data_IF_891856200009
#
_entry.id   IF_891856200009
#
_cell.length_a   1.000
_cell.length_b   1.000
_cell.length_c   1.000
_cell.angle_alpha   90.00
_cell.angle_beta   90.00
_cell.angle_gamma   90.00
#
_symmetry.space_group_name_H-M   'P 1'
#
loop_
_entity.id
_entity.type
_entity.pdbx_description
1 polymer ?
#
# COMPACT_ATOMS: atom_id res chain seq x y z
N UNK A 1 21.94 -10.01 -53.32
CA UNK A 1 23.18 -10.81 -53.62
C UNK A 1 23.63 -9.68 -52.51
N UNK A 2 24.43 -10.21 -51.58
CA UNK A 2 24.08 -11.82 -50.84
C UNK A 2 24.63 -11.42 -49.72
N UNK A 3 24.40 -12.33 -48.64
CA UNK A 3 24.85 -12.56 -47.09
C UNK A 3 26.12 -13.00 -46.84
N UNK A 4 26.97 -12.86 -45.97
CA UNK A 4 27.92 -13.92 -45.89
C UNK A 4 27.29 -15.43 -44.95
N UNK A 5 28.04 -16.48 -45.17
CA UNK A 5 27.69 -17.65 -44.68
C UNK A 5 27.65 -17.85 -43.83
N UNK A 6 26.95 -19.06 -43.23
CA UNK A 6 27.06 -19.93 -41.97
C UNK A 6 28.05 -21.03 -42.15
N UNK A 7 29.00 -21.19 -40.74
CA UNK A 7 29.70 -22.48 -41.33
C UNK A 7 28.99 -23.85 -40.41
N UNK A 8 28.99 -25.18 -41.44
CA UNK A 8 28.00 -26.59 -41.14
C UNK A 8 29.22 -27.16 -41.31
N UNK A 9 28.98 -28.64 -41.42
CA UNK A 9 29.28 -29.15 -39.62
C UNK A 9 30.02 -30.49 -39.68
N UNK A 10 31.12 -30.45 -38.41
CA UNK A 10 31.79 -31.50 -38.26
C UNK A 10 31.16 -32.55 -37.47
N UNK A 11 31.83 -33.87 -37.69
CA UNK A 11 31.42 -35.49 -37.74
C UNK A 11 30.92 -35.94 -36.33
N UNK A 12 29.93 -37.20 -36.69
CA UNK A 12 29.30 -37.96 -35.51
C UNK A 12 30.45 -38.97 -35.33
N UNK A 13 30.39 -39.45 -33.85
CA UNK A 13 30.57 -41.51 -33.49
C UNK A 13 29.22 -42.23 -33.78
N UNK A 14 28.89 -42.97 -33.84
CA UNK A 14 28.00 -44.13 -33.07
C UNK A 14 27.91 -44.43 -31.98
N UNK A 15 27.05 -45.28 -31.14
CA UNK A 15 26.70 -45.96 -30.34
C UNK A 15 27.02 -46.20 -28.75
N UNK A 16 25.98 -46.63 -28.47
CA UNK A 16 25.63 -47.47 -26.97
C UNK A 16 25.17 -46.96 -25.89
N UNK A 17 24.38 -47.41 -25.29
CA UNK A 17 23.61 -47.15 -24.23
C UNK A 17 24.16 -47.68 -22.65
N UNK A 18 23.46 -47.19 -21.81
CA UNK A 18 23.44 -47.63 -20.19
C UNK A 18 22.36 -46.67 -19.61
N UNK A 19 21.93 -47.10 -18.44
CA UNK A 19 21.47 -48.47 -17.62
C UNK A 19 20.09 -47.97 -16.95
N UNK A 20 19.18 -48.86 -16.77
CA UNK A 20 18.47 -48.45 -16.05
C UNK A 20 18.60 -48.50 -13.94
N UNK A 21 17.92 -48.05 -13.04
CA UNK A 21 17.77 -48.88 -12.04
C UNK A 21 16.42 -48.87 -11.29
N UNK A 22 15.86 -49.88 -10.52
CA UNK A 22 15.14 -50.72 -10.51
C UNK A 22 13.93 -50.16 -9.78
N UNK A 23 12.76 -51.70 -9.88
CA UNK A 23 11.65 -51.52 -9.90
C UNK A 23 11.24 -51.99 -8.65
N UNK A 24 10.32 -51.95 -7.73
CA UNK A 24 9.33 -52.84 -7.24
C UNK A 24 9.64 -53.27 -5.54
N UNK A 25 9.07 -53.21 -4.51
CA UNK A 25 7.35 -53.54 -4.57
C UNK A 25 6.78 -53.01 -3.09
N UNK A 26 5.26 -52.85 -3.36
CA UNK A 26 4.10 -52.46 -2.75
C UNK A 26 4.06 -53.84 -1.40
N UNK A 27 3.17 -53.18 -0.13
CA UNK A 27 2.03 -54.28 0.20
C UNK A 27 0.74 -53.46 0.44
N UNK A 28 -0.03 -53.91 0.08
CA UNK A 28 -1.12 -54.22 0.46
C UNK A 28 -1.80 -53.78 1.86
N UNK A 29 -2.81 -53.06 2.31
CA UNK A 29 -4.12 -53.70 2.66
C UNK A 29 -4.70 -53.08 4.18
N UNK A 30 -5.47 -52.60 4.43
CA UNK A 30 -5.98 -52.03 5.27
C UNK A 30 -6.36 -52.84 7.09
N UNK A 31 -6.82 -52.28 8.04
CA UNK A 31 -8.33 -51.13 8.43
C UNK A 31 -8.24 -50.53 9.79
N UNK A 32 -9.59 -49.95 9.96
CA UNK A 32 -10.16 -49.92 11.11
C UNK A 32 -10.24 -48.69 11.85
N UNK A 33 -11.30 -47.81 12.36
CA UNK A 33 -11.21 -46.86 12.92
C UNK A 33 -12.32 -47.33 14.26
N UNK A 34 -11.38 -46.73 15.68
CA UNK A 34 -12.04 -47.41 16.89
C UNK A 34 -11.18 -46.78 18.13
N UNK A 35 -12.35 -45.65 18.79
CA UNK A 35 -12.06 -45.19 20.01
C UNK A 35 -11.31 -44.45 21.31
N UNK A 36 -11.32 -44.26 21.66
CA UNK A 36 -10.75 -43.41 23.16
C UNK A 36 -9.39 -43.81 24.15
N UNK A 37 -8.87 -42.56 24.44
CA UNK A 37 -8.92 -42.16 25.89
C UNK A 37 -8.51 -40.92 25.98
N UNK A 38 -9.35 -39.99 26.93
CA UNK A 38 -8.80 -38.50 27.08
C UNK A 38 -7.66 -38.65 28.63
N UNK A 39 -7.05 -37.69 29.02
CA UNK A 39 -7.86 -36.44 29.72
C UNK A 39 -6.99 -35.06 29.53
N UNK A 40 -8.75 -34.46 29.77
CA UNK A 40 -9.05 -32.97 30.22
C UNK A 40 -8.30 -31.96 30.75
N UNK A 41 -7.58 -31.01 29.94
CA UNK A 41 -7.23 -30.08 30.84
C UNK A 41 -7.89 -28.78 31.02
N UNK A 42 -7.63 -27.55 31.38
CA UNK A 42 -8.35 -26.39 31.67
C UNK A 42 -9.00 -25.68 30.76
N UNK A 43 -9.94 -25.12 30.32
CA UNK A 43 -10.20 -23.83 29.64
C UNK A 43 -9.80 -22.63 29.74
N UNK A 44 -9.01 -22.30 28.50
CA UNK A 44 -8.45 -21.12 28.03
C UNK A 44 -9.67 -20.54 27.50
N UNK A 45 -9.79 -18.65 27.90
CA UNK A 45 -11.00 -18.26 27.59
C UNK A 45 -10.37 -17.88 25.61
N UNK A 46 -11.61 -18.11 25.03
CA UNK A 46 -11.54 -17.45 23.90
C UNK A 46 -12.35 -15.91 23.80
N UNK A 47 -11.97 -15.11 23.38
CA UNK A 47 -12.54 -14.09 23.67
C UNK A 47 -11.40 -12.34 22.66
N UNK A 48 -11.42 -12.10 21.45
CA UNK A 48 -11.14 -10.89 21.21
C UNK A 48 -9.98 -10.57 20.46
N UNK A 49 -9.96 -11.36 18.49
CA UNK A 49 -9.17 -11.21 17.67
C UNK A 49 -9.58 -10.88 16.36
N UNK A 50 -10.96 -10.58 16.18
CA UNK A 50 -11.11 -10.54 15.11
C UNK A 50 -11.35 -8.95 15.05
N UNK A 51 -11.09 -8.16 16.03
CA UNK A 51 -11.72 -6.41 15.27
C UNK A 51 -10.57 -5.80 14.87
N UNK A 52 -9.78 -6.30 14.46
CA UNK A 52 -8.82 -5.50 13.28
C UNK A 52 -9.29 -5.45 11.74
N UNK A 53 -9.57 -6.06 11.33
CA UNK A 53 -10.16 -5.97 9.93
C UNK A 53 -10.86 -5.19 9.91
N UNK A 54 -12.16 -5.46 10.53
CA UNK A 54 -13.57 -4.51 11.06
C UNK A 54 -13.45 -2.91 11.27
N UNK A 55 -12.43 -2.61 12.04
CA UNK A 55 -12.30 -1.56 12.50
C UNK A 55 -11.25 -0.69 11.08
N UNK A 56 -10.97 -1.10 10.53
CA UNK A 56 -10.18 -0.43 9.14
C UNK A 56 -11.22 -0.74 7.92
N UNK A 57 -12.28 -1.07 8.12
CA UNK A 57 -13.49 -1.31 7.02
C UNK A 57 -14.29 -0.14 7.52
N UNK A 58 -14.37 0.22 8.92
CA UNK A 58 -15.52 1.56 9.67
C UNK A 58 -14.31 2.44 9.10
N UNK A 59 -13.36 2.68 9.26
CA UNK A 59 -12.73 3.58 9.07
C UNK A 59 -12.69 4.11 7.56
N UNK A 60 -12.70 3.37 6.66
CA UNK A 60 -13.09 3.57 5.10
C UNK A 60 -13.89 4.09 5.19
N UNK A 61 -14.92 3.54 5.58
CA UNK A 61 -16.53 3.45 5.22
C UNK A 61 -16.77 5.33 6.10
N UNK A 62 -15.99 5.83 7.20
CA UNK A 62 -16.58 6.57 7.64
C UNK A 62 -15.92 8.02 7.07
N UNK A 63 -14.42 7.61 6.55
CA UNK A 63 -14.06 8.64 5.12
C UNK A 63 -14.95 8.83 4.14
N UNK A 64 -15.68 7.73 3.43
CA UNK A 64 -16.10 7.93 2.51
C UNK A 64 -17.83 8.99 2.62
N UNK A 65 -18.57 8.80 3.92
CA UNK A 65 -19.57 9.60 4.64
C UNK A 65 -19.01 10.73 5.17
N UNK A 66 -17.74 11.07 5.54
CA UNK A 66 -17.41 11.97 6.15
C UNK A 66 -16.80 13.47 5.19
N UNK A 67 -16.73 12.71 3.49
CA UNK A 67 -16.57 14.10 2.59
C UNK A 67 -18.16 14.40 2.85
N UNK A 68 -19.15 14.30 3.16
CA UNK A 68 -20.36 15.76 3.87
C UNK A 68 -20.19 15.61 4.99
N UNK A 69 -19.53 16.88 5.20
CA UNK A 69 -19.90 17.21 6.44
C UNK A 69 -21.04 18.31 6.79
N UNK A 70 -21.77 18.34 7.76
CA UNK A 70 -22.83 18.80 8.07
C UNK A 70 -22.12 20.20 9.12
N UNK A 71 -21.69 21.86 9.00
CA UNK A 71 -21.31 22.53 9.71
C UNK A 71 -20.50 23.43 9.08
N UNK A 72 -20.79 24.04 7.83
CA UNK A 72 -20.48 25.75 7.23
C UNK A 72 -22.00 26.56 6.58
N UNK A 73 -21.60 27.74 6.58
CA UNK A 73 -22.64 28.19 5.72
C UNK A 73 -22.04 27.71 4.39
N UNK A 74 -23.06 27.38 3.17
CA UNK A 74 -22.58 26.17 1.92
C UNK A 74 -22.31 27.67 0.68
N UNK A 75 -20.95 27.41 0.47
CA UNK A 75 -20.56 28.02 -0.51
C UNK A 75 -21.19 27.25 -1.36
N UNK A 76 -21.52 27.77 -2.90
CA UNK A 76 -22.21 26.96 -3.55
C UNK A 76 -21.20 26.23 -4.60
N UNK A 77 -20.80 24.89 -4.02
CA UNK A 77 -20.43 23.70 -4.49
C UNK A 77 -21.65 23.50 -5.33
N UNK A 78 -21.58 23.44 -6.79
CA UNK A 78 -22.82 23.00 -8.00
C UNK A 78 -22.78 21.50 -7.82
N UNK A 79 -23.87 20.94 -7.04
CA UNK A 79 -23.84 19.56 -6.82
C UNK A 79 -23.84 19.13 -8.11
N UNK A 80 -24.68 19.80 -9.04
CA UNK A 80 -25.23 19.02 -10.34
C UNK A 80 -23.91 18.87 -11.63
N UNK A 81 -22.98 18.94 -11.62
CA UNK A 81 -21.81 18.63 -12.31
C UNK A 81 -21.03 18.13 -12.50
N UNK A 82 -20.85 17.15 -10.51
CA UNK A 82 -20.01 16.51 -10.47
C UNK A 82 -20.65 14.98 -10.48
N UNK A 83 -21.66 14.67 -10.61
CA UNK A 83 -22.75 13.49 -10.72
C UNK A 83 -22.75 12.79 -12.40
N UNK A 84 -22.79 14.10 -13.41
CA UNK A 84 -22.76 13.32 -14.70
C UNK A 84 -20.87 13.19 -14.61
N UNK A 85 -20.31 14.22 -14.33
CA UNK A 85 -19.13 13.72 -14.70
C UNK A 85 -18.68 12.36 -14.10
N UNK A 86 -18.94 11.61 -12.99
CA UNK A 86 -18.51 10.33 -12.05
C UNK A 86 -19.55 9.39 -12.99
N UNK A 87 -20.47 9.92 -13.79
CA UNK A 87 -21.24 8.78 -14.62
C UNK A 87 -20.37 8.40 -16.00
N UNK A 88 -19.85 9.78 -16.33
CA UNK A 88 -19.16 9.75 -17.41
C UNK A 88 -17.72 9.25 -17.42
N UNK A 89 -16.98 9.06 -16.33
CA UNK A 89 -15.92 8.28 -15.50
C UNK A 89 -16.29 6.59 -15.97
N UNK A 90 -16.98 6.38 -14.86
CA UNK A 90 -17.56 4.98 -15.11
C UNK A 90 -17.83 4.39 -16.08
N UNK A 91 -18.25 4.95 -17.16
CA UNK A 91 -19.01 5.28 -18.71
C UNK A 91 -17.15 4.66 -19.72
N UNK A 92 -16.33 5.33 -19.20
CA UNK A 92 -15.33 5.55 -19.85
C UNK A 92 -14.40 4.21 -19.63
N UNK A 93 -14.42 4.16 -17.96
CA UNK A 93 -13.82 2.91 -17.42
C UNK A 93 -14.30 1.33 -18.05
N UNK A 94 -15.34 1.47 -18.21
CA UNK A 94 -16.23 0.20 -18.73
C UNK A 94 -15.69 0.11 -20.07
N UNK A 95 -15.49 1.30 -21.12
CA UNK A 95 -15.10 1.04 -22.57
C UNK A 95 -13.96 0.73 -22.53
N UNK A 96 -13.18 1.14 -21.65
CA UNK A 96 -11.53 1.19 -21.65
C UNK A 96 -11.51 -0.97 -21.22
N UNK A 97 -12.14 -0.98 -20.29
CA UNK A 97 -12.18 -2.70 -20.07
C UNK A 97 -12.51 -4.03 -20.64
N UNK A 98 -13.42 -3.39 -21.38
CA UNK A 98 -14.14 -4.15 -22.66
C UNK A 98 -13.11 -4.04 -24.35
N UNK A 99 -12.78 -2.94 -24.02
CA UNK A 99 -11.45 -2.98 -25.11
C UNK A 99 -10.27 -3.85 -24.67
N UNK A 100 -9.72 -3.56 -23.87
CA UNK A 100 -8.57 -4.50 -23.04
C UNK A 100 -9.04 -6.25 -23.62
N UNK A 101 -9.96 -6.64 -22.86
CA UNK A 101 -10.75 -8.15 -22.87
C UNK A 101 -10.85 -7.90 -24.23
N UNK A 102 -11.39 -7.59 -25.35
CA UNK A 102 -11.41 -7.85 -26.73
C UNK A 102 -9.69 -7.79 -27.45
N UNK A 103 -9.14 -7.43 -27.01
CA UNK A 103 -7.47 -7.37 -27.59
C UNK A 103 -7.23 -8.65 -26.87
N UNK A 104 -7.19 -8.65 -25.71
CA UNK A 104 -6.92 -10.35 -25.09
C UNK A 104 -7.94 -11.20 -25.79
N UNK A 105 -8.64 -11.33 -26.00
CA UNK A 105 -9.80 -12.19 -26.85
C UNK A 105 -8.95 -12.46 -28.05
N UNK A 106 -8.81 -11.62 -28.53
CA UNK A 106 -8.39 -11.74 -30.66
C UNK A 106 -7.02 -12.14 -30.42
N UNK A 107 -5.91 -11.86 -29.13
CA UNK A 107 -4.69 -12.01 -29.20
C UNK A 107 -4.89 -13.52 -28.87
N UNK A 108 -5.59 -14.31 -28.11
CA UNK A 108 -6.01 -15.42 -27.02
C UNK A 108 -6.69 -16.60 -28.43
N UNK A 109 -7.54 -15.58 -29.55
CA UNK A 109 -7.33 -16.78 -30.78
C UNK A 109 -6.77 -16.72 -32.09
N UNK A 110 -5.95 -15.83 -31.96
CA UNK A 110 -4.92 -16.06 -33.09
C UNK A 110 -3.57 -17.06 -32.64
N UNK A 111 -3.86 -17.06 -31.52
CA UNK A 111 -2.45 -17.88 -30.57
C UNK A 111 -3.22 -18.76 -29.84
N UNK A 112 -3.18 -19.87 -29.63
CA UNK A 112 -4.26 -20.76 -29.15
C UNK A 112 -3.42 -21.68 -28.42
N UNK A 113 -2.16 -21.44 -28.74
CA UNK A 113 -0.81 -21.65 -27.52
C UNK A 113 -0.98 -20.39 -25.86
N UNK A 114 -1.07 -19.34 -26.19
CA UNK A 114 -1.02 -18.90 -25.24
C UNK A 114 -2.36 -18.74 -24.27
N UNK A 115 -2.92 -19.79 -24.55
CA UNK A 115 -4.31 -20.15 -23.56
C UNK A 115 -4.28 -20.65 -22.30
N UNK A 116 -2.85 -20.65 -21.65
CA UNK A 116 -2.71 -20.78 -20.23
C UNK A 116 -2.96 -19.91 -19.76
N UNK A 117 -3.13 -19.46 -18.04
CA UNK A 117 -2.86 -18.53 -17.12
C UNK A 117 -1.76 -17.61 -17.29
N UNK A 118 -0.49 -18.75 -17.13
CA UNK A 118 0.48 -17.45 -17.55
C UNK A 118 1.08 -16.72 -18.43
N UNK A 119 0.73 -17.42 -19.46
CA UNK A 119 0.60 -16.79 -20.58
C UNK A 119 -0.51 -15.34 -20.95
N UNK A 120 -1.61 -15.83 -20.65
CA UNK A 120 -2.59 -14.55 -20.36
C UNK A 120 -2.09 -13.28 -19.86
N UNK A 121 -1.45 -13.23 -18.47
CA UNK A 121 -1.25 -12.63 -17.46
C UNK A 121 -0.24 -11.74 -18.12
N UNK A 122 0.86 -12.42 -19.45
CA UNK A 122 1.95 -12.06 -20.02
C UNK A 122 1.18 -11.18 -20.87
N UNK A 123 0.35 -11.87 -21.54
CA UNK A 123 -0.59 -11.27 -22.56
C UNK A 123 -1.44 -9.67 -22.17
N UNK A 124 -1.56 -9.85 -21.34
CA UNK A 124 -2.43 -8.62 -20.57
C UNK A 124 -1.75 -7.64 -20.24
N UNK A 125 0.13 -7.99 -19.81
CA UNK A 125 0.70 -7.16 -19.27
C UNK A 125 1.85 -6.31 -20.59
N UNK A 126 1.49 -7.21 -22.07
CA UNK A 126 2.12 -7.03 -23.44
C UNK A 126 1.14 -5.73 -23.94
N UNK A 127 -0.36 -5.68 -23.80
CA UNK A 127 -1.46 -4.84 -23.98
C UNK A 127 -1.16 -3.75 -23.37
N UNK A 128 -1.37 -3.82 -21.73
CA UNK A 128 -1.48 -2.69 -21.02
C UNK A 128 -0.65 -1.05 -21.16
N UNK A 129 0.66 -1.96 -21.55
CA UNK A 129 1.64 -0.77 -21.82
C UNK A 129 1.85 0.00 -23.11
N UNK A 130 1.13 -0.49 -24.03
CA UNK A 130 0.98 0.55 -25.65
C UNK A 130 -0.09 0.78 -25.10
N UNK A 131 -1.11 0.44 -24.55
CA UNK A 131 -2.79 1.00 -24.36
C UNK A 131 -3.24 2.38 -23.30
N UNK A 132 -2.58 1.66 -22.34
CA UNK A 132 -2.45 3.37 -21.35
C UNK A 132 -1.58 4.14 -21.57
N UNK A 133 0.15 4.52 -22.01
CA UNK A 133 0.68 4.85 -22.67
C UNK A 133 0.22 6.34 -23.23
N UNK A 134 -0.45 6.77 -24.02
CA UNK A 134 -1.37 7.47 -24.72
C UNK A 134 -2.44 8.07 -23.62
N UNK A 135 -3.23 7.10 -23.10
CA UNK A 135 -4.29 7.59 -22.15
C UNK A 135 -4.73 7.97 -21.09
N UNK A 136 -3.23 7.21 -20.39
CA UNK A 136 -3.26 7.65 -18.55
C UNK A 136 -3.22 8.94 -18.41
N UNK A 137 -2.59 9.69 -19.12
CA UNK A 137 -2.58 11.28 -18.72
C UNK A 137 -3.90 11.69 -19.12
N UNK A 138 -4.61 11.86 -19.84
CA UNK A 138 -6.29 11.61 -19.64
C UNK A 138 -7.33 11.48 -18.64
N UNK A 139 -6.91 10.32 -18.90
CA UNK A 139 -7.83 8.92 -17.40
C UNK A 139 -7.42 10.06 -16.15
N UNK A 140 -6.45 10.34 -15.74
CA UNK A 140 -5.69 10.71 -14.64
C UNK A 140 -6.45 12.32 -14.40
N UNK A 141 -6.46 13.13 -16.06
CA UNK A 141 -7.26 14.28 -15.59
C UNK A 141 -8.72 14.43 -15.18
N UNK A 142 -9.32 13.70 -15.71
CA UNK A 142 -10.66 12.89 -15.36
C UNK A 142 -10.58 12.45 -13.68
N UNK A 143 -10.05 11.99 -13.60
CA UNK A 143 -9.82 11.47 -11.87
C UNK A 143 -9.22 12.28 -11.24
N UNK A 144 -8.46 13.55 -11.55
CA UNK A 144 -8.17 14.47 -10.98
C UNK A 144 -9.03 15.43 -10.40
N UNK A 145 -10.25 15.87 -11.52
CA UNK A 145 -11.23 16.48 -12.03
C UNK A 145 -12.45 16.22 -10.78
N UNK A 146 -12.86 14.48 -10.57
CA UNK A 146 -13.26 14.44 -9.47
C UNK A 146 -12.45 14.24 -8.20
N UNK A 147 -11.42 13.98 -7.91
CA UNK A 147 -11.15 14.08 -6.38
C UNK A 147 -10.60 15.32 -5.90
N UNK A 148 -10.46 16.63 -7.09
CA UNK A 148 -9.65 17.81 -6.86
C UNK A 148 -10.03 18.16 -5.24
N UNK A 149 -10.90 18.06 -4.69
CA UNK A 149 -11.46 18.20 -3.14
C UNK A 149 -10.11 17.55 -2.16
N UNK A 150 -10.13 16.17 -2.21
CA UNK A 150 -9.31 15.29 -1.84
C UNK A 150 -8.31 16.04 -1.66
N UNK A 151 -7.22 15.75 -3.31
CA UNK A 151 -6.00 16.33 -3.54
C UNK A 151 -6.05 17.66 -2.38
N UNK A 152 -6.67 18.64 -2.75
CA UNK A 152 -6.94 20.10 -1.82
C UNK A 152 -6.47 19.60 -0.70
N UNK A 153 -7.62 18.59 0.32
CA UNK A 153 -6.94 18.58 1.21
C UNK A 153 -5.61 18.02 1.87
N UNK A 154 -5.05 17.22 0.72
CA UNK A 154 -3.65 16.59 1.31
C UNK A 154 -2.65 17.67 1.24
N UNK A 155 -2.96 17.94 0.11
CA UNK A 155 -2.31 19.34 -0.36
C UNK A 155 -1.74 20.04 1.26
N UNK A 156 -2.92 20.38 1.66
CA UNK A 156 -2.87 21.40 3.14
C UNK A 156 -2.05 20.62 4.19
N UNK A 157 -2.61 19.35 4.01
CA UNK A 157 -1.93 18.48 5.02
C UNK A 157 -0.39 18.16 4.53
N UNK A 158 0.35 18.23 3.78
CA UNK A 158 1.46 18.37 3.06
C UNK A 158 2.25 19.51 3.50
N UNK A 159 1.46 20.65 3.21
CA UNK A 159 2.43 21.74 3.31
C UNK A 159 2.68 22.44 4.94
N UNK A 160 1.44 21.95 5.75
CA UNK A 160 1.81 21.56 7.23
C UNK A 160 2.48 20.91 7.77
N UNK A 161 2.53 19.73 7.66
CA UNK A 161 3.11 18.69 8.12
C UNK A 161 4.66 18.20 7.03
N UNK A 162 4.37 18.47 6.31
CA UNK A 162 5.78 18.34 5.32
C UNK A 162 6.81 18.87 5.99
N UNK A 163 7.61 19.29 6.98
CA UNK A 163 8.41 19.60 7.84
C UNK A 163 8.39 19.08 9.12
N UNK A 164 7.00 18.66 9.70
CA UNK A 164 6.99 18.50 10.87
C UNK A 164 8.61 16.93 11.29
N UNK A 165 8.94 16.61 12.73
CA UNK A 165 9.31 15.64 12.61
C UNK A 165 8.58 14.36 13.13
N UNK A 166 9.34 13.13 12.52
CA UNK A 166 8.39 11.91 12.56
C UNK A 166 7.86 11.53 13.72
N UNK A 167 8.73 12.15 14.78
CA UNK A 167 7.50 12.14 15.98
C UNK A 167 6.32 12.64 16.37
N UNK A 168 6.30 13.91 15.42
CA UNK A 168 4.71 14.54 15.61
C UNK A 168 3.79 13.99 14.50
N UNK A 169 4.41 12.79 14.05
CA UNK A 169 3.20 11.53 13.20
C UNK A 169 3.02 10.39 13.90
N UNK A 170 3.51 10.27 15.09
CA UNK A 170 3.40 8.68 15.88
C UNK A 170 4.68 7.93 15.58
N UNK A 171 5.51 8.28 14.64
CA UNK A 171 6.21 7.22 14.35
C UNK A 171 7.35 6.96 15.38
N UNK A 172 7.02 5.55 16.31
CA UNK A 172 7.77 4.89 17.18
C UNK A 172 9.81 5.60 17.22
N UNK A 173 10.19 6.32 18.04
CA UNK A 173 11.72 6.23 17.80
C UNK A 173 12.78 5.02 17.98
N UNK A 174 11.75 3.97 17.64
CA UNK A 174 13.11 2.43 17.64
C UNK A 174 12.73 2.21 15.70
N UNK A 175 12.19 3.13 15.63
CA UNK A 175 11.62 2.86 13.53
C UNK A 175 12.63 4.42 13.04
N UNK A 176 13.34 5.01 13.53
CA UNK A 176 14.24 6.29 13.37
C UNK A 176 15.99 5.86 13.72
N UNK A 177 16.66 6.30 12.88
CA UNK A 177 18.17 6.81 13.17
C UNK A 177 17.81 7.46 14.25
N UNK A 178 19.32 6.85 15.26
CA UNK A 178 19.33 7.62 16.88
C UNK A 178 21.00 8.33 16.36
N UNK A 179 21.41 8.33 14.95
CA UNK A 179 23.08 8.62 15.02
C UNK A 179 23.33 10.23 14.59
N UNK A 180 24.47 10.88 14.76
CA UNK A 180 24.89 12.01 13.69
C UNK A 180 24.77 12.00 12.52
N UNK A 181 25.21 10.94 11.64
CA UNK A 181 24.37 10.77 10.69
C UNK A 181 22.91 11.03 9.96
N UNK A 182 22.44 11.01 11.22
CA UNK A 182 21.10 11.90 10.88
C UNK A 182 20.95 13.10 10.33
N UNK A 183 22.03 13.88 10.37
CA UNK A 183 22.09 14.88 10.44
C UNK A 183 22.61 15.57 9.20
N UNK A 184 22.94 14.83 8.48
CA UNK A 184 23.58 14.92 7.47
C UNK A 184 22.89 15.85 5.87
N UNK A 185 22.83 16.57 5.65
CA UNK A 185 22.55 17.97 4.45
C UNK A 185 21.36 17.06 3.81
N UNK A 186 20.10 17.30 4.68
CA UNK A 186 18.54 17.26 3.78
C UNK A 186 18.58 15.93 3.52
N UNK A 187 18.71 15.06 3.53
CA UNK A 187 18.40 13.37 4.24
C UNK A 187 17.40 13.26 5.17
N UNK A 188 16.20 12.70 4.79
CA UNK A 188 14.89 12.69 5.98
C UNK A 188 15.05 10.78 5.93
N UNK A 189 14.54 10.44 6.90
CA UNK A 189 13.87 8.44 6.88
C UNK A 189 13.16 8.35 5.93
N UNK A 190 13.34 7.01 5.49
CA UNK A 190 12.69 6.75 4.12
C UNK A 190 12.83 7.52 2.96
N UNK A 191 13.78 8.13 2.85
CA UNK A 191 13.53 9.13 1.77
C UNK A 191 13.59 8.50 0.73
N UNK A 192 14.30 7.16 0.15
CA UNK A 192 14.05 5.55 -0.94
C UNK A 192 12.86 5.52 -1.01
N UNK A 193 11.73 5.80 -0.17
CA UNK A 193 10.48 5.40 -0.52
C UNK A 193 9.89 6.81 -0.73
N UNK A 194 9.75 7.63 -0.60
CA UNK A 194 9.25 8.63 -1.04
C UNK A 194 10.08 9.01 -2.98
N UNK A 195 11.22 8.51 -3.24
CA UNK A 195 11.71 8.72 -3.93
C UNK A 195 10.31 7.46 -5.47
N UNK A 196 10.51 6.37 -4.51
CA UNK A 196 9.52 5.70 -5.54
C UNK A 196 7.84 5.93 -5.71
N UNK A 197 7.57 6.53 -4.43
CA UNK A 197 6.39 7.38 -4.76
C UNK A 197 6.36 8.33 -6.30
N UNK A 198 7.75 8.70 -6.19
CA UNK A 198 8.16 9.98 -6.88
C UNK A 198 8.38 9.39 -8.32
N UNK A 199 8.20 8.19 -8.37
CA UNK A 199 8.50 7.30 -10.06
C UNK A 199 7.12 6.99 -10.53
N UNK A 200 5.87 6.94 -9.59
CA UNK A 200 4.42 6.33 -10.16
C UNK A 200 3.90 7.66 -10.80
N UNK A 201 4.20 8.82 -10.86
CA UNK A 201 3.61 9.80 -11.27
C UNK A 201 4.65 10.08 -13.10
N UNK A 202 5.44 9.27 -12.96
CA UNK A 202 6.17 9.41 -14.38
C UNK A 202 5.63 8.37 -15.04
N UNK A 203 5.19 6.89 -14.62
CA UNK A 203 4.94 5.95 -15.39
C UNK A 203 3.36 6.15 -15.69
N UNK A 204 3.01 5.24 -16.82
CA UNK A 204 1.87 5.52 -17.64
C UNK A 204 1.21 4.30 -17.36
N UNK A 205 1.71 2.70 -16.67
CA UNK A 205 1.25 1.61 -17.06
C UNK A 205 0.65 1.40 -15.83
N UNK A 206 -0.81 1.12 -15.18
CA UNK A 206 -1.17 0.74 -14.23
C UNK A 206 -0.42 -0.74 -13.23
N UNK A 207 -0.13 -1.38 -14.42
CA UNK A 207 0.92 -2.62 -13.18
C UNK A 207 2.38 -1.97 -13.16
N UNK A 208 3.08 -1.22 -13.64
CA UNK A 208 4.26 -0.47 -13.53
C UNK A 208 4.01 0.50 -12.24
N UNK A 209 2.78 1.63 -12.64
CA UNK A 209 2.59 2.13 -10.96
C UNK A 209 2.45 1.74 -9.37
N UNK A 210 1.55 0.06 -9.81
CA UNK A 210 1.63 -0.41 -9.01
C UNK A 210 2.70 -1.31 -8.18
N UNK A 211 3.81 -1.55 -9.04
CA UNK A 211 5.50 -2.19 -8.61
C UNK A 211 5.77 -0.06 -7.88
N UNK A 212 5.50 0.61 -8.43
CA UNK A 212 6.06 1.39 -7.93
C UNK A 212 5.72 2.00 -6.16
N UNK A 213 4.35 1.74 -5.42
CA UNK A 213 3.85 1.52 -4.63
C UNK A 213 4.66 0.15 -3.90
N UNK A 214 4.61 -0.75 -4.67
CA UNK A 214 5.15 -2.16 -3.94
C UNK A 214 7.05 -1.75 -3.34
N UNK A 215 7.40 -1.41 -4.30
CA UNK A 215 8.88 -0.87 -4.28
C UNK A 215 8.87 0.20 -2.96
N UNK A 216 8.47 1.29 -2.76
CA UNK A 216 8.30 1.96 -1.57
C UNK A 216 7.68 1.44 -0.34
N UNK A 217 6.64 0.34 -0.22
CA UNK A 217 6.66 -0.48 0.77
C UNK A 217 7.74 -1.22 1.00
N UNK A 218 8.59 -1.84 0.55
CA UNK A 218 9.56 -2.71 0.51
C UNK A 218 10.98 -1.77 1.26
N UNK A 219 10.62 -0.64 0.83
CA UNK A 219 11.79 0.09 0.94
C UNK A 219 11.92 0.83 2.51
N UNK A 220 10.43 1.21 2.47
CA UNK A 220 9.77 1.03 4.27
C UNK A 220 10.24 -0.59 5.14
N UNK A 221 9.78 -1.23 4.68
CA UNK A 221 10.25 -2.11 5.41
C UNK A 221 11.59 -2.60 5.58
N UNK A 222 12.54 -2.59 4.44
CA UNK A 222 14.04 -2.38 4.72
C UNK A 222 14.59 -1.65 5.70
N UNK A 223 14.30 -0.40 5.56
CA UNK A 223 14.81 0.66 6.31
C UNK A 223 14.40 0.34 7.59
N UNK A 224 12.98 0.25 8.02
CA UNK A 224 13.33 -0.15 9.73
C UNK A 224 13.18 -1.19 10.12
N UNK A 225 13.61 -2.27 9.36
CA UNK A 225 14.35 -3.53 10.08
C UNK A 225 16.28 -3.26 9.69
N UNK A 226 16.61 -2.61 9.28
CA UNK A 226 17.65 -1.55 9.22
C UNK A 226 18.25 -1.15 10.89
N UNK A 227 17.18 -0.16 11.17
CA UNK A 227 16.99 0.46 12.37
C UNK A 227 16.52 -0.26 13.68
N UNK A 228 16.13 -1.24 13.54
CA UNK A 228 16.10 -2.21 14.65
C UNK A 228 17.14 -2.81 14.44
N UNK A 229 17.63 -4.09 13.69
CA UNK A 229 18.69 -4.31 13.98
C UNK A 229 19.71 -3.47 14.49
N UNK A 230 20.32 -2.13 14.23
CA UNK A 230 20.97 -0.89 14.79
C UNK A 230 20.77 -1.17 16.31
N UNK A 231 19.19 -1.55 16.65
CA UNK A 231 19.04 -1.08 18.37
C UNK A 231 19.35 -2.17 19.14
N UNK A 232 19.22 -3.69 18.47
CA UNK A 232 19.77 -4.61 18.91
C UNK A 232 21.37 -4.98 20.25
N UNK A 233 21.20 -5.06 21.06
CA UNK A 233 22.56 -5.22 21.84
C UNK A 233 22.92 -6.62 21.23
N UNK A 234 24.62 -6.59 21.82
CA UNK A 234 25.61 -7.89 21.22
C UNK A 234 24.81 -8.74 22.25
N UNK A 235 25.70 -10.11 21.14
CA UNK A 235 25.12 -11.29 20.83
C UNK A 235 24.94 -12.64 21.47
N UNK A 236 24.93 -12.30 22.85
CA UNK A 236 24.46 -13.06 23.91
C UNK A 236 23.24 -13.78 24.41
N UNK A 237 21.77 -13.08 23.64
CA UNK A 237 20.59 -13.81 23.18
C UNK A 237 20.81 -14.38 21.70
N UNK A 238 19.88 -15.60 21.60
CA UNK A 238 19.44 -16.22 20.99
C UNK A 238 18.67 -15.38 19.88
N UNK A 239 18.69 -15.37 18.03
CA UNK A 239 18.28 -14.37 17.88
C UNK A 239 16.46 -15.19 17.71
N UNK A 240 15.59 -14.24 18.62
CA UNK A 240 14.29 -14.91 18.39
C UNK A 240 13.97 -14.49 17.33
N UNK A 241 13.53 -15.35 16.49
CA UNK A 241 12.86 -15.35 14.67
C UNK A 241 11.32 -15.16 15.14
N UNK A 242 11.24 -13.91 15.28
CA UNK A 242 9.85 -13.22 15.12
C UNK A 242 9.55 -11.32 15.28
N UNK A 243 10.65 -11.10 15.80
CA UNK A 243 10.30 -10.15 16.73
C UNK A 243 10.82 -9.01 15.61
N UNK A 244 11.41 -9.08 14.98
CA UNK A 244 12.05 -7.90 13.75
C UNK A 244 10.80 -7.54 12.74
N UNK A 245 10.00 -8.20 12.53
CA UNK A 245 8.93 -7.85 10.98
C UNK A 245 8.17 -6.19 11.60
N UNK A 246 8.17 -5.34 10.85
CA UNK A 246 7.26 -3.80 11.27
C UNK A 246 5.79 -4.79 10.87
N UNK A 247 5.28 -4.36 12.11
CA UNK A 247 3.67 -4.63 12.15
C UNK A 247 2.50 -3.88 11.58
N UNK A 248 1.70 -4.14 10.87
CA UNK A 248 0.54 -3.16 10.49
C UNK A 248 0.57 -2.00 11.37
N UNK A 249 0.51 -1.81 12.29
CA UNK A 249 0.63 -0.74 13.81
C UNK A 249 1.46 -0.31 13.14
N UNK A 250 2.62 -0.27 13.00
CA UNK A 250 4.05 0.25 12.94
C UNK A 250 3.73 0.91 11.25
N UNK A 251 3.40 0.54 10.29
CA UNK A 251 3.52 0.82 8.83
C UNK A 251 2.99 1.93 8.62
N UNK A 252 1.27 1.64 9.16
CA UNK A 252 0.72 3.10 8.76
C UNK A 252 1.01 3.96 9.08
N UNK A 253 1.70 4.77 10.31
CA UNK A 253 2.37 5.80 10.34
C UNK A 253 3.62 6.48 9.81
N UNK A 254 4.05 5.40 9.31
CA UNK A 254 5.88 5.68 8.21
C UNK A 254 5.04 5.78 7.18
N UNK A 255 4.10 5.03 6.27
CA UNK A 255 3.56 5.37 5.18
C UNK A 255 2.66 6.62 5.00
N UNK A 256 2.26 7.23 5.99
CA UNK A 256 1.55 8.62 6.24
C UNK A 256 2.82 9.79 6.49
N UNK A 257 3.84 9.32 6.83
CA UNK A 257 4.81 10.52 6.91
C UNK A 257 5.70 10.01 5.55
N UNK A 258 5.62 8.74 5.16
CA UNK A 258 5.82 8.80 3.09
C UNK A 258 5.51 9.88 2.22
N UNK A 259 4.12 9.69 2.55
CA UNK A 259 3.31 10.59 2.15
C UNK A 259 3.56 11.99 2.17
N UNK A 260 3.65 12.24 3.49
CA UNK A 260 3.37 14.09 3.48
C UNK A 260 4.78 14.36 2.90
N UNK A 261 5.85 13.49 2.66
CA UNK A 261 7.08 13.79 2.48
C UNK A 261 7.67 14.17 1.30
N UNK A 262 7.10 12.90 -0.18
CA UNK A 262 6.45 12.74 -1.22
C UNK A 262 6.25 14.24 -1.58
N UNK A 263 5.31 14.88 -0.86
CA UNK A 263 4.56 15.94 -1.59
C UNK A 263 3.74 16.16 -2.86
N UNK A 264 3.43 14.50 -3.13
CA UNK A 264 2.24 14.45 -4.00
C UNK A 264 1.01 14.30 -3.84
N UNK A 265 0.72 14.99 -3.97
CA UNK A 265 -1.22 15.23 -3.72
C UNK A 265 -2.25 14.07 -4.92
N UNK A 266 -1.28 14.57 -5.68
CA UNK A 266 -2.05 13.66 -7.34
C UNK A 266 -1.86 12.42 -6.75
N UNK A 267 -1.30 11.49 -5.63
CA UNK A 267 -1.45 9.94 -5.59
C UNK A 267 -3.13 9.58 -4.61
N UNK A 268 -3.62 10.60 -4.62
CA UNK A 268 -5.31 10.30 -4.65
C UNK A 268 -5.57 9.82 -5.66
N UNK A 269 -5.56 10.88 -6.74
CA UNK A 269 -6.26 10.24 -8.04
C UNK A 269 -5.37 9.18 -8.83
N UNK A 270 -4.59 9.28 -8.68
CA UNK A 270 -3.42 7.60 -8.70
C UNK A 270 -4.11 6.65 -8.14
N UNK A 271 -4.08 6.40 -6.76
CA UNK A 271 -4.69 5.22 -6.63
C UNK A 271 -6.11 4.99 -6.40
N UNK A 272 -6.93 6.04 -6.89
CA UNK A 272 -8.29 5.63 -7.42
C UNK A 272 -8.60 5.30 -8.71
N UNK A 273 -7.52 5.64 -9.83
CA UNK A 273 -7.36 5.25 -10.76
C UNK A 273 -6.70 3.20 -10.85
N UNK A 274 -5.84 3.21 -9.78
CA UNK A 274 -5.62 2.30 -10.07
C UNK A 274 -6.36 0.82 -9.40
N UNK A 275 -7.13 1.63 -8.58
CA UNK A 275 -7.83 0.81 -8.05
C UNK A 275 -9.22 0.27 -9.17
N UNK A 276 -9.46 0.90 -10.00
CA UNK A 276 -10.18 0.44 -11.08
C UNK A 276 -9.49 -0.10 -12.07
N UNK A 277 -8.28 0.03 -12.79
CA UNK A 277 -7.65 -0.50 -13.96
C UNK A 277 -6.75 -1.90 -13.64
N UNK A 278 -6.28 -1.54 -12.34
CA UNK A 278 -5.57 -3.39 -11.87
C UNK A 278 -6.65 -4.52 -12.38
N UNK A 279 -5.98 -5.55 -12.95
CA UNK A 279 -6.57 -6.57 -13.07
C UNK A 279 -6.84 -7.55 -11.39
N UNK A 280 -7.70 -7.60 -11.73
CA UNK A 280 -8.47 -8.16 -9.79
C UNK A 280 -7.54 -9.48 -9.42
N UNK A 281 -6.93 -10.01 -10.27
CA UNK A 281 -6.05 -10.92 -9.85
C UNK A 281 -4.70 -10.56 -9.42
N UNK A 282 -4.28 -9.22 -9.35
CA UNK A 282 -2.76 -8.58 -8.51
C UNK A 282 -3.62 -7.95 -7.76
N UNK A 283 -4.59 -7.61 -7.08
CA UNK A 283 -5.65 -7.52 -5.98
C UNK A 283 -5.68 -8.11 -4.85
N UNK A 284 -5.44 -9.27 -5.39
CA UNK A 284 -5.69 -10.34 -4.28
C UNK A 284 -4.96 -10.52 -3.50
N UNK A 285 -2.96 -10.17 -4.09
CA UNK A 285 -1.87 -10.25 -3.63
C UNK A 285 -1.41 -9.23 -2.29
N UNK A 286 0.07 -9.12 -2.59
CA UNK A 286 1.12 -8.09 -1.65
C UNK A 286 0.83 -7.17 -1.96
N UNK A 287 0.17 -6.90 -3.78
CA UNK A 287 0.06 -5.70 -4.50
C UNK A 287 -0.98 -4.53 -4.18
N UNK A 288 -2.56 -5.93 -3.80
CA UNK A 288 -3.42 -4.63 -3.28
C UNK A 288 -3.47 -4.53 -2.06
N UNK A 289 -2.48 -5.60 -1.09
CA UNK A 289 -1.96 -5.06 0.26
C UNK A 289 -1.52 -3.48 0.19
N UNK A 290 -0.47 -3.28 -0.92
CA UNK A 290 0.36 -2.09 -1.06
C UNK A 290 -0.57 -1.00 -1.25
N UNK A 291 -1.48 -1.29 -2.34
CA UNK A 291 -2.57 -0.44 -2.60
C UNK A 291 -3.05 0.38 -1.31
N UNK A 292 -3.98 -0.57 -0.68
CA UNK A 292 -4.97 -0.55 0.23
C UNK A 292 -4.26 0.23 1.67
N UNK A 293 -2.99 -0.10 1.45
CA UNK A 293 -2.20 0.47 2.91
C UNK A 293 -1.93 2.25 2.19
N UNK A 294 -1.49 2.36 1.24
CA UNK A 294 -1.23 3.42 0.67
C UNK A 294 -2.30 4.52 0.65
N UNK A 295 -3.92 4.37 0.06
CA UNK A 295 -4.80 4.66 -0.10
C UNK A 295 -5.42 4.78 1.86
N UNK A 296 -5.16 4.06 2.83
CA UNK A 296 -5.61 4.80 4.22
C UNK A 296 -4.42 5.48 4.49
N UNK A 297 -2.97 5.39 3.93
CA UNK A 297 -2.04 6.82 4.87
C UNK A 297 -2.61 7.60 3.93
N UNK A 298 -2.56 8.11 2.63
CA UNK A 298 -3.45 9.38 2.35
C UNK A 298 -4.85 9.40 2.68
N UNK A 299 -5.92 8.94 3.37
CA UNK A 299 -6.74 9.04 3.71
C UNK A 299 -6.51 9.59 5.12
N UNK A 300 -5.89 8.69 5.53
CA UNK A 300 -5.05 9.77 7.32
C UNK A 300 -4.89 10.95 6.96
N UNK A 301 -3.58 11.03 6.05
CA UNK A 301 -3.16 12.39 6.05
C UNK A 301 -4.09 13.18 5.17
N UNK A 302 -5.10 13.51 4.88
CA UNK A 302 -6.10 13.77 4.42
C UNK A 302 -7.04 14.97 5.61
N UNK A 303 -7.12 13.50 6.84
CA UNK A 303 -8.18 14.28 7.78
C UNK A 303 -7.01 14.13 9.11
N UNK A 304 -5.61 15.07 8.88
CA UNK A 304 -5.13 15.21 9.64
C UNK A 304 -5.26 16.61 10.33
N UNK A 305 -5.82 17.37 11.53
CA UNK A 305 -6.24 18.51 11.82
C UNK A 305 -5.09 19.58 11.04
N UNK A 306 -5.91 20.79 10.94
CA UNK A 306 -5.44 22.09 10.03
C UNK A 306 -4.93 22.75 11.29
N UNK A 307 -3.71 22.46 12.33
CA UNK A 307 -3.30 23.21 12.88
C UNK A 307 -3.84 23.24 14.39
N UNK A 308 -3.11 23.67 15.76
CA UNK A 308 -3.15 23.26 16.55
C UNK A 308 -4.81 23.92 17.46
N UNK A 309 -5.74 22.94 17.71
CA UNK A 309 -6.59 23.24 18.27
C UNK A 309 -7.13 22.45 19.63
N UNK A 310 -5.76 21.76 20.19
CA UNK A 310 -5.51 21.27 20.78
C UNK A 310 -4.11 21.49 22.26
N UNK A 311 -4.60 22.85 22.38
CA UNK A 311 -3.86 23.43 23.66
C UNK A 311 -4.19 24.04 24.17
N UNK A 312 -5.69 24.10 24.18
CA UNK A 312 -6.54 26.00 24.93
C UNK A 312 -7.36 25.10 25.86
N UNK A 313 -7.91 24.84 27.01
CA UNK A 313 -9.34 24.31 27.31
C UNK A 313 -9.02 23.09 28.35
N UNK A 314 -8.11 22.77 29.33
CA UNK A 314 -8.56 23.04 30.38
C UNK A 314 -7.59 23.74 31.34
N UNK A 315 -7.56 25.19 31.71
CA UNK A 315 -6.95 25.99 32.96
C UNK A 315 -8.23 27.00 32.90
N UNK A 316 -9.39 26.78 34.31
CA UNK A 316 -9.62 27.22 34.69
C UNK A 316 -11.17 26.24 35.58
N UNK A 317 -11.38 25.96 36.86
CA UNK A 317 -11.64 27.08 37.86
C UNK A 317 -11.68 25.85 38.77
N UNK A 318 -11.10 26.05 40.31
CA UNK A 318 -11.23 25.78 41.31
C UNK A 318 -11.47 27.24 42.21
N UNK A 319 -11.97 28.08 42.13
CA UNK A 319 -12.43 28.88 43.33
C UNK A 319 -13.32 28.74 44.66
N UNK A 320 -12.25 28.24 45.60
CA UNK A 320 -12.67 27.60 46.91
C UNK A 320 -11.90 29.12 47.66
N UNK A 321 -12.75 29.99 48.42
CA UNK A 321 -13.12 31.06 48.70
C UNK A 321 -13.30 30.52 50.48
N UNK A 322 -12.08 30.96 51.19
CA UNK A 322 -12.26 31.00 52.69
C UNK A 322 -11.46 31.77 53.17
N UNK A 323 -11.81 32.93 53.68
CA UNK A 323 -12.15 33.63 54.92
C UNK A 323 -10.80 34.07 55.78
N UNK A 324 -10.41 35.15 55.30
CA UNK A 324 -10.10 36.38 56.42
C UNK A 324 -8.88 36.20 57.36
N UNK A 325 -7.58 37.28 57.49
CA UNK A 325 -7.22 38.12 58.68
C UNK A 325 -6.07 38.78 57.80
N UNK A 326 -6.73 39.92 58.07
CA UNK A 326 -5.54 41.32 58.04
C UNK A 326 -5.24 41.27 59.16
N UNK A 327 -4.34 42.02 60.38
CA UNK A 327 -4.31 43.35 60.10
C UNK A 327 -2.93 43.68 59.87
N UNK A 328 -3.23 45.88 59.55
CA UNK A 328 -2.15 46.43 58.90
C UNK A 328 -1.54 46.73 60.17
N UNK A 329 -0.09 47.14 60.02
CA UNK A 329 1.00 47.84 60.52
C UNK A 329 0.10 48.66 62.04
N UNK A 330 0.72 48.74 62.70
CA UNK A 330 1.56 49.58 63.21
C UNK A 330 2.84 49.29 64.66
#
# INVERSE_FOLDING_TARGET
>A
MLCPPEPSPGPQPLDGPPADPPTSPLPLGPPERGADSSPKGPPSPLAGKDSSFEDLEQFLATSERRGQSPGGPPEPATPGLKEPLLEQLRSTVKDIHNAIDRLLSLMLLAFEGLNSAVSKDRCLACIEEPFFSPLWPLLLALYRSVHRPQEAALSRSMELYGKAPPAAIGIPSKLLPQGPEATGTGTYPYRAAAQELGLLVLESCPQKKLECIVRALRAICACAEGYHRAHEPAPDAEPQPGTAAIGADDLLPILSFVVLRSGLPQLVSECAALEEFIHEGYLIGEEGYCLTSLQSALSYVELLPGGPAHAAETGTSCTGGSTAFAPALT
#
